data_IF_795988290253
#
_entry.id   IF_795988290253
#
_cell.length_a   1.000
_cell.length_b   1.000
_cell.length_c   1.000
_cell.angle_alpha   90.00
_cell.angle_beta   90.00
_cell.angle_gamma   90.00
#
_symmetry.space_group_name_H-M   'P 1'
#
loop_
_entity.id
_entity.type
_entity.pdbx_description
1 polymer ?
#
# COMPACT_ATOMS: atom_id res chain seq x y z
N UNK A 1 14.25 -12.62 4.81
CA UNK A 1 14.41 -11.32 4.72
C UNK A 1 12.84 -10.70 5.50
N UNK A 2 12.49 -9.79 5.88
CA UNK A 2 11.64 -9.59 7.11
C UNK A 2 10.53 -8.78 5.81
N UNK A 3 9.60 -9.12 5.16
CA UNK A 3 8.86 -8.15 4.61
C UNK A 3 8.28 -7.08 5.79
N UNK A 4 8.68 -5.79 5.32
CA UNK A 4 7.86 -4.51 6.08
C UNK A 4 6.09 -4.29 6.43
N UNK A 5 5.45 -4.36 6.80
CA UNK A 5 4.40 -4.02 6.61
C UNK A 5 3.96 -2.38 6.81
N UNK A 6 3.89 -2.01 6.07
CA UNK A 6 3.02 -0.98 6.00
C UNK A 6 1.44 -0.44 6.31
N UNK A 7 1.27 0.83 7.32
CA UNK A 7 -0.28 0.98 8.15
C UNK A 7 -0.75 2.05 7.01
N UNK A 8 -1.51 1.92 7.22
CA UNK A 8 -2.63 3.09 6.31
C UNK A 8 -1.82 4.88 6.43
N UNK A 9 -1.86 5.06 7.95
CA UNK A 9 -1.11 6.22 8.05
C UNK A 9 0.70 6.16 7.62
N UNK A 10 1.11 5.53 7.03
CA UNK A 10 2.49 5.29 7.08
C UNK A 10 2.66 5.21 5.52
N UNK A 11 1.48 4.84 4.31
CA UNK A 11 1.51 4.91 2.86
C UNK A 11 0.80 6.53 3.11
N UNK A 12 -0.16 6.79 3.57
CA UNK A 12 -0.23 8.17 3.86
C UNK A 12 0.99 9.44 4.24
N UNK A 13 2.17 9.23 4.58
CA UNK A 13 2.73 10.16 4.37
C UNK A 13 3.96 9.60 3.50
N UNK A 14 3.95 8.40 3.18
CA UNK A 14 4.80 8.33 2.09
C UNK A 14 4.21 9.08 0.73
N UNK A 15 2.97 9.21 0.64
CA UNK A 15 2.19 9.61 -0.66
C UNK A 15 2.22 11.42 -0.51
N UNK A 16 1.99 11.57 0.82
CA UNK A 16 1.23 12.76 1.10
C UNK A 16 -0.19 13.16 0.94
N UNK A 17 -0.76 12.19 1.12
CA UNK A 17 -2.48 11.41 0.90
C UNK A 17 -3.08 11.56 2.54
N UNK A 18 -4.20 11.84 2.07
CA UNK A 18 -5.63 11.43 3.17
C UNK A 18 -4.97 9.47 3.65
N UNK A 19 -5.70 9.13 4.71
CA UNK A 19 -5.57 8.26 4.60
C UNK A 19 -6.48 7.19 4.37
N UNK A 20 -7.73 7.97 3.93
CA UNK A 20 -8.75 7.13 3.14
C UNK A 20 -8.25 6.63 1.92
N UNK A 21 -7.20 7.42 1.11
CA UNK A 21 -6.63 7.18 0.11
C UNK A 21 -6.29 5.90 -0.49
N UNK A 22 -5.29 5.43 0.04
CA UNK A 22 -4.31 4.27 0.08
C UNK A 22 -6.26 2.86 0.09
N UNK A 23 -6.90 3.26 0.48
CA UNK A 23 -7.89 2.35 0.97
C UNK A 23 -8.69 2.09 -0.39
N UNK A 24 -8.79 3.52 -0.81
CA UNK A 24 -9.63 3.98 -1.90
C UNK A 24 -9.02 3.47 -3.28
N UNK A 25 -7.95 3.35 -3.56
CA UNK A 25 -6.73 2.68 -4.40
C UNK A 25 -6.71 1.35 -4.09
N UNK A 26 -6.72 0.63 -2.92
CA UNK A 26 -7.16 -0.71 -3.35
C UNK A 26 -8.47 -1.25 -3.69
N UNK A 27 -9.21 -0.40 -2.87
CA UNK A 27 -10.71 -0.56 -3.46
C UNK A 27 -10.86 -0.60 -4.53
N UNK A 28 -10.36 0.14 -5.83
CA UNK A 28 -10.31 0.52 -7.45
C UNK A 28 -9.45 -0.59 -7.65
N UNK A 29 -8.64 -1.38 -7.29
CA UNK A 29 -7.78 -2.04 -7.81
C UNK A 29 -6.35 -1.47 -8.38
N UNK A 30 -6.13 -0.36 -7.98
CA UNK A 30 -4.96 0.83 -8.10
C UNK A 30 -3.99 0.39 -7.35
N UNK A 31 -3.77 0.03 -6.11
CA UNK A 31 -2.92 -0.41 -5.57
C UNK A 31 -2.90 -1.76 -5.00
N UNK A 32 -1.63 -2.08 -4.19
CA UNK A 32 -1.18 -3.63 -3.76
C UNK A 32 -2.92 -3.51 -3.10
N UNK A 33 -3.17 -4.93 -3.14
CA UNK A 33 -3.82 -5.55 -1.96
C UNK A 33 -3.75 -5.47 -0.81
N UNK A 34 -4.27 -4.91 0.57
CA UNK A 34 -4.37 -5.30 1.89
C UNK A 34 -4.30 -6.77 2.27
N UNK A 35 -3.24 -6.73 3.04
CA UNK A 35 -3.02 -8.08 3.90
C UNK A 35 -3.78 -8.10 5.00
N UNK A 36 -4.62 -8.82 5.63
CA UNK A 36 -4.93 -8.90 7.16
C UNK A 36 -4.13 -10.25 8.04
N UNK A 37 -3.16 -9.31 8.58
CA UNK A 37 -2.29 -10.43 9.43
C UNK A 37 -3.07 -10.73 10.74
N UNK A 38 -4.14 -10.19 11.08
CA UNK A 38 -5.10 -10.32 12.55
C UNK A 38 -6.30 -9.80 12.04
N UNK A 39 -7.42 -10.28 12.61
CA UNK A 39 -9.02 -9.80 13.10
C UNK A 39 -8.58 -7.97 13.56
N UNK A 40 -8.42 -7.27 12.44
CA UNK A 40 -8.76 -5.72 12.59
C UNK A 40 -7.40 -4.78 12.69
N UNK A 41 -6.68 -5.72 11.95
CA UNK A 41 -5.04 -5.46 11.59
C UNK A 41 -4.86 -5.45 9.98
N UNK A 42 -5.39 -4.47 9.53
CA UNK A 42 -4.93 -4.48 8.05
C UNK A 42 -3.24 -3.88 7.22
N UNK A 43 -2.80 -4.44 7.17
CA UNK A 43 -1.70 -3.87 6.58
C UNK A 43 -1.23 -3.78 5.13
N UNK A 44 -0.12 -3.63 4.34
CA UNK A 44 0.66 -3.57 3.13
C UNK A 44 1.96 -4.09 3.47
N UNK A 45 2.41 -4.76 2.24
CA UNK A 45 3.36 -5.37 2.12
C UNK A 45 4.51 -3.84 1.61
N UNK A 46 5.58 -3.94 1.72
CA UNK A 46 6.45 -3.15 1.36
C UNK A 46 6.82 -3.68 -0.13
N UNK A 47 7.00 -4.55 -0.16
CA UNK A 47 7.39 -4.74 -1.18
C UNK A 47 6.55 -5.30 -2.57
N UNK A 48 5.18 -5.27 -1.96
CA UNK A 48 4.13 -5.21 -3.33
C UNK A 48 4.12 -3.78 -3.51
N UNK A 49 4.28 -2.06 -2.89
CA UNK A 49 3.91 -1.17 -3.03
C UNK A 49 5.51 -0.78 -3.74
N UNK A 50 6.75 -1.23 -3.58
CA UNK A 50 7.93 -1.32 -4.38
C UNK A 50 7.58 -1.75 -5.71
N UNK A 51 6.70 -2.64 -5.79
CA UNK A 51 6.86 -3.53 -7.04
C UNK A 51 5.62 -2.66 -7.96
N UNK A 52 4.64 -2.03 -7.41
CA UNK A 52 3.44 -1.15 -8.01
C UNK A 52 3.81 -0.07 -8.20
N UNK A 53 5.27 0.68 -7.36
CA UNK A 53 5.97 2.06 -7.69
C UNK A 53 6.60 1.70 -9.14
N UNK A 54 7.33 0.88 -9.01
CA UNK A 54 7.96 0.21 -10.19
C UNK A 54 7.55 0.22 -11.59
N UNK A 55 6.07 -0.53 -11.34
CA UNK A 55 5.57 -0.80 -12.64
C UNK A 55 4.54 0.58 -13.03
N UNK A 56 4.46 1.21 -12.43
CA UNK A 56 3.80 3.17 -12.74
C UNK A 56 5.14 3.83 -13.51
N UNK A 57 5.92 3.46 -12.79
CA UNK A 57 7.58 4.15 -13.20
C UNK A 57 8.07 4.33 -14.52
N UNK A 58 7.28 2.72 -14.80
CA UNK A 58 7.89 2.01 -16.50
C UNK A 58 7.06 2.54 -17.18
N UNK A 59 5.84 3.34 -17.15
CA UNK A 59 5.29 3.84 -18.04
C UNK A 59 5.27 5.30 -18.59
N UNK A 60 6.63 5.55 -19.62
CA UNK A 60 7.00 6.47 -19.92
C UNK A 60 6.65 6.56 -21.43
#
# INVERSE_FOLDING_TARGET
>A
MADTYLSDLQLATRYGVHRATPWRWAQTGKFPKPVSLTPGCTRWKLSEIEAWEAARAGTK
#
